data_IF_484945386900
#
_entry.id   IF_484945386900
#
_cell.length_a   1.000
_cell.length_b   1.000
_cell.length_c   1.000
_cell.angle_alpha   90.00
_cell.angle_beta   90.00
_cell.angle_gamma   90.00
#
_symmetry.space_group_name_H-M   'P 1'
#
loop_
_entity.id
_entity.type
_entity.pdbx_description
1 polymer ?
#
# COMPACT_ATOMS: atom_id res chain seq x y z
N UNK A 1 -25.84 7.09 4.76
CA UNK A 1 -24.84 6.51 5.88
C UNK A 1 -23.38 7.15 4.65
N UNK A 2 -23.48 6.10 3.75
CA UNK A 2 -22.77 5.93 2.75
C UNK A 2 -21.68 7.29 2.44
N UNK A 3 -22.70 8.69 1.82
CA UNK A 3 -22.24 9.61 1.51
C UNK A 3 -21.27 10.52 2.61
N UNK A 4 -21.29 10.32 3.65
CA UNK A 4 -20.63 11.14 4.72
C UNK A 4 -19.43 10.07 5.10
N UNK A 5 -19.56 8.51 5.03
CA UNK A 5 -18.44 7.88 5.09
C UNK A 5 -17.14 8.16 3.98
N UNK A 6 -17.64 8.23 2.83
CA UNK A 6 -17.09 8.36 1.20
C UNK A 6 -16.00 9.83 1.39
N UNK A 7 -17.09 11.06 2.04
CA UNK A 7 -16.55 12.16 2.25
C UNK A 7 -15.51 12.64 2.87
N UNK A 8 -15.65 11.74 4.22
CA UNK A 8 -14.76 11.83 5.50
C UNK A 8 -13.38 10.82 5.02
N UNK A 9 -13.93 9.85 4.01
CA UNK A 9 -12.25 9.80 3.59
C UNK A 9 -11.80 10.04 2.27
N UNK A 10 -12.18 10.87 1.22
CA UNK A 10 -11.62 11.80 0.35
C UNK A 10 -10.79 12.87 1.21
N UNK A 11 -11.64 13.43 2.45
CA UNK A 11 -10.77 14.60 2.82
C UNK A 11 -9.43 14.22 3.05
N UNK A 12 -9.51 12.68 4.29
CA UNK A 12 -8.32 11.97 4.89
C UNK A 12 -7.20 11.89 3.66
N UNK A 13 -7.86 11.33 2.61
CA UNK A 13 -7.05 10.77 1.28
C UNK A 13 -6.29 12.40 1.28
N UNK A 14 -7.03 13.30 0.76
CA UNK A 14 -6.64 14.84 0.57
C UNK A 14 -5.53 15.12 1.35
N UNK A 15 -5.37 14.82 2.90
CA UNK A 15 -4.63 15.52 3.34
C UNK A 15 -3.38 14.45 4.03
N UNK A 16 -3.53 13.50 3.62
CA UNK A 16 -2.46 11.82 3.36
C UNK A 16 -1.66 12.17 2.48
N UNK A 17 -2.11 11.79 1.36
CA UNK A 17 -1.80 11.89 -0.34
C UNK A 17 -1.26 12.91 -0.77
N UNK A 18 -0.52 13.91 -1.46
CA UNK A 18 -0.57 14.96 -2.31
C UNK A 18 -0.09 14.56 -3.45
N UNK A 19 0.12 13.88 -4.05
CA UNK A 19 0.18 12.94 -5.53
C UNK A 19 -1.06 12.10 -6.07
N UNK A 20 -1.75 13.53 -7.37
CA UNK A 20 -2.95 13.26 -7.73
C UNK A 20 -3.23 11.49 -8.45
N UNK A 21 -1.87 10.94 -8.92
CA UNK A 21 -1.48 9.50 -9.40
C UNK A 21 -1.73 8.57 -8.38
N UNK A 22 -1.30 8.80 -7.38
CA UNK A 22 -1.51 7.75 -6.15
C UNK A 22 -3.03 7.68 -4.94
N UNK A 23 -3.42 8.89 -5.41
CA UNK A 23 -4.56 9.21 -5.22
C UNK A 23 -5.58 8.24 -6.30
N UNK A 24 -5.36 8.86 -7.60
CA UNK A 24 -5.77 7.79 -8.67
C UNK A 24 -5.59 6.38 -8.56
N UNK A 25 -4.58 5.75 -8.28
CA UNK A 25 -4.46 4.76 -8.16
C UNK A 25 -5.13 3.99 -6.75
N UNK A 26 -4.75 4.75 -5.17
CA UNK A 26 -5.91 4.04 -4.46
C UNK A 26 -7.45 4.03 -5.08
N UNK A 27 -7.19 4.99 -5.38
CA UNK A 27 -9.08 5.12 -5.97
C UNK A 27 -9.60 3.48 -6.81
N UNK A 28 -8.59 3.24 -7.47
CA UNK A 28 -8.56 2.24 -8.44
C UNK A 28 -9.00 0.95 -7.75
N UNK A 29 -7.63 0.55 -6.81
CA UNK A 29 -7.78 -0.36 -5.93
C UNK A 29 -8.92 -0.89 -4.97
N UNK A 30 -9.37 0.45 -4.70
CA UNK A 30 -10.67 -0.05 -3.56
C UNK A 30 -12.08 -0.19 -4.76
N UNK A 31 -11.72 0.45 -5.95
CA UNK A 31 -12.78 0.06 -7.06
C UNK A 31 -12.56 -1.44 -7.62
N UNK A 32 -11.14 -2.12 -7.66
CA UNK A 32 -11.21 -3.28 -7.75
C UNK A 32 -11.70 -4.55 -6.59
N UNK A 33 -11.16 -3.94 -5.82
CA UNK A 33 -12.26 -4.66 -4.10
C UNK A 33 -13.23 -4.94 -4.45
N UNK A 34 -13.75 -3.84 -4.50
CA UNK A 34 -15.68 -4.18 -4.73
C UNK A 34 -15.88 -4.51 -5.31
N UNK A 35 -15.71 -5.01 -6.86
CA UNK A 35 -15.48 -6.23 -7.70
C UNK A 35 -15.06 -7.88 -7.70
N UNK A 36 -13.73 -7.54 -7.09
CA UNK A 36 -13.24 -8.74 -7.15
C UNK A 36 -13.83 -9.74 -5.42
N UNK A 37 -13.81 -8.70 -4.58
CA UNK A 37 -14.39 -9.35 -3.15
C UNK A 37 -12.46 -9.63 -2.51
N UNK A 38 -11.44 -9.06 -3.04
CA UNK A 38 -10.37 -10.32 -2.49
C UNK A 38 -9.27 -9.44 -1.38
N UNK A 39 -9.46 -9.73 -0.65
CA UNK A 39 -8.98 -8.81 0.40
C UNK A 39 -7.73 -8.80 0.91
N UNK A 40 -6.59 -10.30 0.75
CA UNK A 40 -5.12 -10.09 -0.05
C UNK A 40 -4.95 -9.15 -0.52
N UNK A 41 -5.39 -9.26 -1.91
CA UNK A 41 -4.81 -8.39 -2.95
C UNK A 41 -5.22 -7.17 -2.85
N UNK A 42 -5.80 -6.42 -2.66
CA UNK A 42 -6.41 -5.39 -1.58
C UNK A 42 -4.98 -4.78 -0.76
N UNK A 43 -4.78 -5.60 0.54
CA UNK A 43 -3.88 -5.18 1.21
C UNK A 43 -2.78 -4.77 0.79
N UNK A 44 -2.47 -5.85 -0.61
CA UNK A 44 -1.16 -5.85 -0.89
C UNK A 44 -0.88 -4.36 -1.83
N UNK A 45 -2.04 -3.96 -2.57
CA UNK A 45 -1.82 -3.00 -3.20
C UNK A 45 -1.96 -1.42 -2.77
N UNK A 46 -2.66 -1.40 -1.38
CA UNK A 46 -3.02 -0.79 -0.77
C UNK A 46 -1.40 0.12 0.40
N UNK A 47 -0.72 -1.14 0.17
CA UNK A 47 0.82 -1.74 0.79
C UNK A 47 1.95 -0.21 -0.38
N UNK A 48 1.72 -0.29 -1.04
CA UNK A 48 2.08 0.58 -1.91
C UNK A 48 2.10 2.21 -2.01
N UNK A 49 0.33 2.53 -1.98
CA UNK A 49 0.53 3.80 -1.64
C UNK A 49 0.77 4.45 0.01
N UNK A 50 0.18 3.43 0.75
CA UNK A 50 0.14 3.42 2.40
C UNK A 50 2.20 2.87 2.67
N UNK A 51 2.88 3.71 1.91
CA UNK A 51 4.24 3.54 2.32
C UNK A 51 5.24 4.06 3.30
N UNK A 52 4.82 4.91 4.10
CA UNK A 52 5.11 6.16 4.97
C UNK A 52 4.40 5.77 6.71
N UNK A 53 4.57 5.97 7.89
CA UNK A 53 3.88 6.17 8.99
C UNK A 53 3.19 6.99 8.95
N UNK A 54 3.11 8.28 8.09
CA UNK A 54 2.15 9.51 8.54
C UNK A 54 0.74 8.74 7.70
N UNK A 55 1.30 8.22 6.61
CA UNK A 55 -0.27 7.89 5.50
C UNK A 55 -0.80 6.22 6.35
N UNK A 56 -0.31 5.71 7.27
CA UNK A 56 -0.98 4.46 8.38
C UNK A 56 -2.55 4.83 8.46
N UNK A 57 -3.02 6.47 9.15
CA UNK A 57 -3.91 6.17 9.15
C UNK A 57 -5.07 5.93 8.22
N UNK A 58 -4.84 5.84 6.84
CA UNK A 58 -5.93 5.41 5.46
C UNK A 58 -6.10 3.98 5.66
N UNK A 59 -5.61 3.29 6.96
CA UNK A 59 -6.32 2.07 7.36
C UNK A 59 -7.12 2.18 8.03
N UNK A 60 -7.07 2.67 9.13
CA UNK A 60 -8.40 2.89 9.76
C UNK A 60 -9.60 3.86 8.88
N UNK A 61 -9.26 4.60 7.82
CA UNK A 61 -10.35 5.63 7.29
C UNK A 61 -10.73 4.56 5.79
N UNK A 62 -10.39 2.90 5.49
CA UNK A 62 -10.93 2.50 4.64
C UNK A 62 -11.63 1.38 5.18
N UNK A 63 -11.22 0.97 6.33
CA UNK A 63 -11.91 0.16 7.23
C UNK A 63 -14.01 -0.24 7.07
N UNK A 64 -14.03 1.27 6.98
CA UNK A 64 -15.32 1.13 6.84
C UNK A 64 -16.17 1.36 5.77
N UNK A 65 -15.22 0.56 4.70
CA UNK A 65 -15.65 0.63 3.21
C UNK A 65 -15.72 -0.79 3.30
N UNK A 66 -14.65 -1.18 4.05
CA UNK A 66 -14.91 -3.01 3.76
C UNK A 66 -16.17 -3.93 4.51
N UNK A 67 -16.64 -4.58 3.91
CA UNK A 67 -18.03 -5.02 4.01
C UNK A 67 -17.77 -5.96 5.82
N UNK A 68 -18.59 -5.70 6.34
CA UNK A 68 -18.60 -6.27 8.20
C UNK A 68 -17.77 -7.55 7.68
N UNK A 69 -18.49 -8.41 6.62
CA UNK A 69 -17.89 -10.18 6.76
C UNK A 69 -16.20 -10.41 6.56
N UNK A 70 -15.61 -9.24 6.25
CA UNK A 70 -14.21 -8.99 6.08
C UNK A 70 -13.16 -8.28 6.88
N UNK A 71 -14.20 -7.92 7.59
CA UNK A 71 -13.10 -6.71 8.20
C UNK A 71 -12.47 -7.14 9.47
N UNK A 72 -12.55 -8.56 10.23
CA UNK A 72 -11.81 -9.21 11.11
C UNK A 72 -10.69 -9.49 10.02
N UNK A 73 -10.33 -10.02 8.38
CA UNK A 73 -9.36 -10.51 8.26
C UNK A 73 -8.54 -9.30 7.26
N UNK A 74 -9.54 -8.44 7.60
CA UNK A 74 -8.53 -6.96 7.26
C UNK A 74 -7.89 -6.54 8.07
N UNK A 75 -8.32 -6.61 9.28
CA UNK A 75 -7.47 -6.17 10.86
C UNK A 75 -6.57 -7.41 10.90
N UNK A 76 -6.06 -8.34 10.17
CA UNK A 76 -5.50 -9.55 10.36
C UNK A 76 -4.42 -8.82 9.50
N UNK A 77 -4.46 -8.44 8.11
CA UNK A 77 -3.92 -8.11 7.43
C UNK A 77 -2.84 -6.84 7.32
N UNK A 78 -3.68 -5.80 7.75
CA UNK A 78 -3.05 -4.51 7.89
C UNK A 78 -2.16 -4.11 9.40
N UNK A 79 -1.75 -3.58 9.36
CA UNK A 79 -0.35 -3.48 10.88
C UNK A 79 -1.65 -2.57 11.98
N UNK A 80 -1.68 -3.03 13.25
CA UNK A 80 -2.08 -2.70 13.92
C UNK A 80 -1.85 -2.09 14.65
N UNK A 81 -1.76 -0.68 14.58
CA UNK A 81 -1.35 0.28 15.25
C UNK A 81 -1.79 0.45 16.71
N UNK A 82 -1.12 1.17 17.48
CA UNK A 82 -1.65 1.48 18.61
C UNK A 82 -0.87 3.25 19.05
N UNK A 83 -2.24 4.14 19.64
CA UNK A 83 -1.68 5.06 19.83
C UNK A 83 -1.85 5.25 21.21
N UNK A 84 -1.81 4.43 22.33
CA UNK A 84 -1.13 4.13 23.73
C UNK A 84 0.45 3.81 23.77
N UNK A 85 0.39 4.41 24.17
CA UNK A 85 2.43 4.14 24.57
C UNK A 85 2.54 3.19 25.82
N UNK A 86 3.29 2.20 25.32
CA UNK A 86 4.01 0.90 26.21
C UNK A 86 5.20 1.32 26.62
N UNK A 87 4.97 1.55 28.34
CA UNK A 87 6.69 1.53 28.99
C UNK A 87 6.59 0.07 29.40
N UNK A 88 7.98 -0.17 29.37
CA UNK A 88 8.88 -1.46 29.65
C UNK A 88 10.29 -1.36 30.69
N UNK A 89 10.39 -1.88 31.33
CA UNK A 89 11.75 -1.81 31.68
C UNK A 89 12.55 -2.96 31.80
N UNK A 90 14.11 -2.81 31.33
CA UNK A 90 14.70 -3.61 30.77
C UNK A 90 16.04 -3.80 32.01
N UNK A 91 16.45 -4.85 32.54
CA UNK A 91 17.88 -5.02 33.04
C UNK A 91 19.19 -5.03 31.85
N UNK A 92 20.10 -3.96 32.09
CA UNK A 92 21.38 -4.08 30.76
C UNK A 92 22.47 -5.44 31.64
N UNK A 93 21.98 -5.49 32.87
CA UNK A 93 23.08 -6.97 33.45
C UNK A 93 22.54 -8.17 33.54
N UNK A 94 21.41 -8.33 32.72
CA UNK A 94 21.08 -9.45 32.12
C UNK A 94 22.04 -10.63 31.37
N UNK A 95 22.13 -11.38 31.50
CA UNK A 95 23.30 -12.24 30.80
C UNK A 95 23.19 -12.29 29.06
N UNK A 96 21.96 -12.40 28.57
CA UNK A 96 21.58 -12.18 27.47
C UNK A 96 21.46 -10.37 26.46
N UNK A 97 21.46 -9.63 27.82
CA UNK A 97 21.60 -7.92 27.69
C UNK A 97 20.13 -7.92 27.44
N UNK A 98 19.80 -6.66 26.55
CA UNK A 98 18.23 -6.33 26.21
C UNK A 98 17.56 -7.14 25.50
N UNK A 99 18.10 -8.04 24.25
CA UNK A 99 17.47 -8.91 23.61
C UNK A 99 16.99 -7.94 22.12
N UNK A 100 17.39 -6.75 21.72
CA UNK A 100 16.81 -5.62 20.94
C UNK A 100 18.06 -5.26 20.02
N UNK A 101 17.93 -4.83 18.76
CA UNK A 101 18.54 -4.21 17.62
C UNK A 101 17.66 -3.19 17.08
N UNK A 102 17.87 -1.98 17.13
CA UNK A 102 17.30 -0.79 16.83
C UNK A 102 18.01 0.14 16.00
N UNK A 103 17.60 0.85 14.95
CA UNK A 103 18.01 1.55 13.85
C UNK A 103 16.82 2.76 13.91
N UNK A 104 17.67 3.94 12.99
CA UNK A 104 17.07 5.01 12.83
C UNK A 104 17.62 6.02 14.05
N UNK A 105 17.28 7.37 14.32
CA UNK A 105 17.41 8.33 14.66
C UNK A 105 17.72 9.46 13.93
N UNK A 106 17.84 11.15 14.67
CA UNK A 106 17.38 12.15 13.78
C UNK A 106 18.82 12.27 12.43
N UNK A 107 19.65 12.01 12.46
CA UNK A 107 21.15 11.78 11.24
C UNK A 107 19.77 11.04 9.88
N UNK A 108 19.15 10.69 10.15
CA UNK A 108 18.15 9.66 9.27
C UNK A 108 17.17 9.93 9.35
N UNK A 109 16.60 11.38 10.16
CA UNK A 109 15.14 11.90 9.61
C UNK A 109 14.16 11.07 9.85
N UNK A 110 13.96 9.79 11.09
CA UNK A 110 13.27 9.49 11.40
C UNK A 110 13.35 9.37 12.67
N UNK A 111 12.49 8.72 13.51
CA UNK A 111 12.67 8.10 15.35
C UNK A 111 13.55 7.01 15.11
N UNK A 112 13.50 6.35 16.25
CA UNK A 112 13.77 5.09 16.74
C UNK A 112 13.64 3.64 16.36
N UNK A 113 13.64 2.73 15.87
CA UNK A 113 12.63 1.89 15.75
C UNK A 113 13.51 0.84 16.24
N UNK A 114 12.61 -0.47 16.55
CA UNK A 114 13.28 -2.24 17.31
C UNK A 114 13.34 -2.63 15.62
N UNK A 115 14.04 -3.13 15.42
CA UNK A 115 14.07 -3.83 14.38
C UNK A 115 14.79 -5.37 14.19
N UNK A 116 14.74 -5.93 15.06
CA UNK A 116 14.94 -7.42 15.75
C UNK A 116 14.93 -7.16 16.91
N UNK A 117 14.77 -8.88 17.51
CA UNK A 117 14.12 -9.13 18.87
C UNK A 117 14.65 -10.55 18.81
N UNK A 118 15.30 -11.12 19.81
CA UNK A 118 15.86 -11.98 20.58
C UNK A 118 14.40 -12.76 20.63
N UNK A 119 14.08 -13.88 20.41
CA UNK A 119 13.13 -14.93 20.93
C UNK A 119 13.27 -15.77 21.86
N UNK A 120 12.09 -15.40 22.88
CA UNK A 120 12.57 -15.60 24.22
C UNK A 120 13.45 -14.78 25.31
N UNK A 121 13.91 -13.52 24.63
CA UNK A 121 14.91 -13.10 25.29
C UNK A 121 14.26 -11.52 26.58
N UNK A 122 14.55 -10.73 26.92
CA UNK A 122 14.26 -9.57 27.69
C UNK A 122 13.23 -9.12 27.15
N UNK A 123 13.46 -8.60 26.32
CA UNK A 123 13.01 -7.60 25.51
C UNK A 123 11.20 -8.49 24.68
N UNK A 124 11.49 -9.72 24.25
CA UNK A 124 10.30 -10.67 23.81
C UNK A 124 9.34 -10.46 25.16
N UNK A 125 10.20 -11.15 25.98
CA UNK A 125 9.39 -11.54 27.50
C UNK A 125 8.85 -10.62 27.85
N UNK A 126 9.18 -9.18 27.60
CA UNK A 126 8.18 -8.06 28.26
C UNK A 126 6.96 -7.37 27.12
N UNK A 127 7.23 -8.03 25.76
CA UNK A 127 6.25 -8.03 25.06
C UNK A 127 6.34 -6.98 24.20
N UNK A 128 8.01 -6.09 24.03
CA UNK A 128 8.18 -5.48 23.10
C UNK A 128 8.33 -6.31 21.23
N UNK A 129 7.72 -5.50 19.90
CA UNK A 129 7.86 -5.81 19.22
C UNK A 129 8.38 -5.48 18.23
N UNK A 130 8.94 -5.80 16.81
CA UNK A 130 9.54 -5.48 15.73
C UNK A 130 8.40 -4.58 15.00
N UNK A 131 9.06 -3.28 14.61
CA UNK A 131 8.30 -2.31 14.67
C UNK A 131 7.70 -1.31 15.41
N UNK A 132 8.23 -1.71 16.95
CA UNK A 132 7.76 -0.22 17.50
C UNK A 132 8.43 0.81 17.61
N UNK A 133 7.91 1.88 17.70
CA UNK A 133 9.06 2.88 17.72
C UNK A 133 9.54 3.37 19.31
N UNK A 134 10.49 3.60 19.65
CA UNK A 134 11.02 4.09 21.17
C UNK A 134 10.42 5.52 21.24
N UNK A 135 9.74 5.91 21.91
CA UNK A 135 9.74 7.36 21.92
C UNK A 135 10.19 8.31 23.34
N UNK A 136 10.27 7.35 24.21
CA UNK A 136 11.17 7.93 25.61
C UNK A 136 12.34 6.98 26.11
N UNK A 137 13.10 6.89 26.65
CA UNK A 137 14.58 6.52 27.78
C UNK A 137 14.63 7.05 28.64
N UNK A 138 14.58 6.20 29.40
CA UNK A 138 14.56 6.80 31.06
C UNK A 138 14.02 7.99 32.23
N UNK A 139 13.09 8.04 30.78
CA UNK A 139 11.72 9.35 31.32
C UNK A 139 12.42 10.72 29.95
N UNK A 140 13.22 10.43 29.54
CA UNK A 140 13.76 11.55 28.34
C UNK A 140 12.89 11.32 26.89
N UNK A 141 12.34 12.59 26.33
CA UNK A 141 12.25 12.18 25.08
C UNK A 141 13.43 12.32 24.38
N UNK A 142 13.44 11.44 22.90
CA UNK A 142 14.32 10.82 22.29
C UNK A 142 13.84 11.35 20.69
N UNK A 143 12.99 12.76 20.26
CA UNK A 143 12.60 12.89 19.23
C UNK A 143 14.06 13.37 18.53
N UNK A 144 14.75 14.27 18.73
CA UNK A 144 15.69 15.25 18.62
C UNK A 144 17.37 14.29 18.95
N UNK A 145 17.07 13.40 19.00
CA UNK A 145 18.70 12.89 19.36
C UNK A 145 19.09 11.86 18.35
N UNK A 146 20.30 11.79 18.22
CA UNK A 146 21.02 11.00 17.07
C UNK A 146 20.90 9.79 17.58
N UNK A 147 21.55 8.31 16.58
CA UNK A 147 21.02 7.31 16.84
C UNK A 147 22.52 6.93 18.28
N UNK A 148 23.94 7.49 17.97
CA UNK A 148 24.11 7.28 18.96
C UNK A 148 24.40 8.46 20.54
N UNK A 149 23.53 9.43 20.25
CA UNK A 149 23.22 9.84 21.94
C UNK A 149 22.27 9.31 22.09
N UNK A 150 21.12 8.44 21.19
CA UNK A 150 20.18 7.47 22.47
C UNK A 150 20.83 6.45 22.76
N UNK A 151 21.61 5.64 21.93
CA UNK A 151 22.45 4.07 22.97
C UNK A 151 23.17 4.41 23.93
N UNK A 152 24.18 5.86 23.92
CA UNK A 152 24.50 6.24 25.18
C UNK A 152 23.21 6.56 26.32
N UNK A 153 22.66 7.10 26.19
CA UNK A 153 21.05 7.17 26.93
C UNK A 153 20.95 5.69 27.91
N UNK A 154 20.70 4.74 26.57
CA UNK A 154 20.58 3.58 26.91
C UNK A 154 21.61 2.88 28.05
N UNK A 155 22.82 3.30 27.45
CA UNK A 155 23.83 3.39 28.42
C UNK A 155 24.26 3.81 30.09
N UNK A 156 23.27 4.81 30.32
CA UNK A 156 23.50 5.71 31.74
C UNK A 156 23.13 4.66 32.67
N UNK A 157 22.33 3.73 32.75
CA UNK A 157 21.88 3.26 34.13
C UNK A 157 21.56 2.28 33.98
N UNK A 158 21.87 1.32 34.58
CA UNK A 158 21.33 -0.23 34.97
C UNK A 158 19.88 -0.76 34.86
N UNK A 159 19.17 -0.55 34.91
CA UNK A 159 17.92 -0.53 34.24
C UNK A 159 17.33 0.77 33.78
N UNK A 160 16.82 0.33 31.96
CA UNK A 160 16.76 1.23 31.48
C UNK A 160 15.01 0.94 31.43
N UNK A 161 14.53 2.52 31.79
CA UNK A 161 13.18 2.29 31.20
C UNK A 161 12.75 2.89 29.77
N UNK A 162 11.63 2.17 28.79
CA UNK A 162 11.84 2.73 27.24
C UNK A 162 10.19 2.40 27.45
N UNK A 163 9.77 3.61 26.50
CA UNK A 163 7.94 4.13 25.99
C UNK A 163 8.25 3.51 24.64
N UNK A 164 7.27 3.10 24.38
CA UNK A 164 7.29 2.25 22.99
C UNK A 164 5.98 3.01 22.55
N UNK A 165 5.84 3.30 21.54
CA UNK A 165 4.49 2.66 20.03
C UNK A 165 4.76 1.92 18.81
N UNK A 166 3.60 1.19 19.00
CA UNK A 166 3.77 0.22 17.72
C UNK A 166 3.27 0.61 16.71
N UNK A 167 4.48 0.90 15.41
CA UNK A 167 3.83 1.36 14.13
C UNK A 167 3.71 0.54 12.86
N UNK A 168 4.36 -0.60 12.95
CA UNK A 168 4.57 -1.89 12.21
C UNK A 168 4.82 -1.32 11.16
N UNK A 169 5.74 -0.37 11.18
CA UNK A 169 6.99 -0.32 10.17
C UNK A 169 8.47 -0.06 10.30
N UNK A 170 9.08 -0.34 9.45
CA UNK A 170 11.01 -0.41 9.92
C UNK A 170 11.80 0.66 9.00
N UNK A 171 12.25 1.69 8.84
CA UNK A 171 12.67 2.74 7.83
C UNK A 171 14.07 1.63 7.56
N UNK A 172 14.79 1.81 6.60
CA UNK A 172 15.30 1.07 5.77
C UNK A 172 16.44 2.24 4.49
N UNK A 173 17.64 2.12 4.90
CA UNK A 173 18.52 2.91 3.45
C UNK A 173 19.37 2.11 3.47
N UNK A 174 19.55 1.87 2.53
CA UNK A 174 20.58 0.53 1.53
C UNK A 174 21.93 1.19 1.37
N UNK A 175 21.74 2.59 1.22
CA UNK A 175 23.41 3.51 0.99
C UNK A 175 22.61 4.91 1.54
N UNK A 176 24.17 5.33 1.76
CA UNK A 176 24.13 7.25 2.28
C UNK A 176 22.89 7.92 1.21
N UNK A 177 23.24 7.85 0.02
CA UNK A 177 22.55 8.30 -1.42
C UNK A 177 21.25 7.99 -1.99
N UNK A 178 20.72 6.88 -1.36
CA UNK A 178 19.61 6.80 -1.30
C UNK A 178 18.45 7.31 -0.67
N UNK A 179 17.00 7.81 -0.94
CA UNK A 179 16.44 7.92 0.37
C UNK A 179 15.60 7.15 0.92
N UNK A 180 15.41 7.59 2.29
CA UNK A 180 14.62 6.88 3.48
C UNK A 180 13.58 6.47 2.88
N UNK A 181 13.39 4.73 2.96
CA UNK A 181 11.87 3.74 2.45
C UNK A 181 11.83 3.17 3.64
N UNK A 182 10.28 2.78 4.07
CA UNK A 182 9.75 2.26 4.85
C UNK A 182 9.57 0.99 4.62
N UNK A 183 9.54 -0.53 5.42
CA UNK A 183 8.88 -1.29 5.06
C UNK A 183 7.75 -2.42 6.17
N UNK A 184 7.33 -2.83 5.80
CA UNK A 184 6.13 -3.56 6.72
C UNK A 184 7.21 -4.60 7.30
N UNK A 185 6.85 -4.55 8.83
CA UNK A 185 7.54 -5.88 9.96
C UNK A 185 7.82 -6.92 8.98
N UNK A 186 6.51 -7.75 7.90
CA UNK A 186 6.19 -8.75 7.69
C UNK A 186 7.30 -8.68 6.18
N UNK A 187 7.47 -7.86 5.48
CA UNK A 187 8.27 -8.11 4.58
C UNK A 187 9.80 -7.65 4.69
N UNK A 188 10.11 -7.10 5.73
CA UNK A 188 11.68 -7.17 6.43
C UNK A 188 11.75 -8.04 6.93
N UNK A 189 10.68 -8.78 7.70
CA UNK A 189 11.21 -10.16 8.42
C UNK A 189 11.43 -11.47 7.31
N UNK A 190 10.98 -11.23 6.12
CA UNK A 190 10.93 -12.20 5.11
C UNK A 190 12.02 -12.07 3.62
N UNK A 191 12.84 -10.84 4.39
CA UNK A 191 14.24 -10.89 3.97
C UNK A 191 15.72 -11.31 4.79
N UNK A 192 15.28 -12.09 5.74
CA UNK A 192 16.09 -11.97 6.94
C UNK A 192 16.36 -13.73 7.00
N UNK A 193 15.34 -14.55 6.30
CA UNK A 193 15.04 -15.97 6.24
C UNK A 193 15.13 -16.75 5.25
N UNK A 194 15.47 -17.99 4.77
CA UNK A 194 15.38 -18.67 3.56
C UNK A 194 13.92 -19.64 2.94
N UNK A 195 13.90 -19.56 1.85
CA UNK A 195 12.88 -18.96 1.43
C UNK A 195 11.56 -20.21 1.19
N UNK A 196 10.14 -19.73 1.17
CA UNK A 196 9.29 -20.32 0.50
C UNK A 196 7.80 -19.29 -0.02
N UNK A 197 7.34 -19.11 -0.74
CA UNK A 197 7.45 -18.09 -1.77
C UNK A 197 5.74 -17.34 -1.54
N UNK A 198 5.61 -16.64 -2.28
CA UNK A 198 4.15 -16.48 -3.38
C UNK A 198 4.52 -14.83 -3.62
N UNK A 199 4.70 -14.78 -5.21
CA UNK A 199 4.11 -13.81 -6.16
C UNK A 199 3.47 -12.41 -5.53
N UNK A 200 4.58 -11.35 -5.82
CA UNK A 200 4.73 -10.00 -6.18
C UNK A 200 5.69 -9.80 -7.28
N UNK A 201 5.63 -10.06 -8.28
CA UNK A 201 7.14 -10.01 -9.47
C UNK A 201 7.39 -8.16 -9.50
N UNK A 202 8.81 -8.27 -9.91
CA UNK A 202 9.37 -7.30 -10.37
C UNK A 202 10.16 -5.90 -9.65
N UNK A 203 11.07 -6.54 -8.71
CA UNK A 203 12.44 -6.18 -9.15
C UNK A 203 13.72 -6.25 -7.79
N UNK A 204 14.34 -7.63 -8.01
CA UNK A 204 15.78 -7.61 -7.85
C UNK A 204 16.30 -8.82 -8.19
N UNK A 205 17.05 -8.85 -9.36
CA UNK A 205 18.25 -9.39 -10.14
C UNK A 205 19.45 -8.81 -9.88
N UNK A 206 20.10 -9.10 -8.49
CA UNK A 206 21.30 -8.50 -8.94
C UNK A 206 22.56 -8.08 -7.55
N UNK A 207 21.58 -7.81 -6.45
CA UNK A 207 22.29 -6.82 -5.36
C UNK A 207 22.45 -8.09 -4.40
N UNK A 208 23.36 -8.94 -4.36
CA UNK A 208 23.55 -9.27 -2.58
C UNK A 208 24.07 -8.44 -2.01
N UNK A 209 22.84 -7.97 -1.24
CA UNK A 209 23.47 -6.73 -0.03
C UNK A 209 24.91 -6.98 0.87
N UNK A 210 25.63 -6.60 1.00
CA UNK A 210 26.81 -6.23 1.75
C UNK A 210 25.59 -5.49 3.01
N UNK A 211 25.10 -6.21 3.73
CA UNK A 211 24.24 -5.63 4.92
C UNK A 211 25.39 -5.32 5.89
N UNK A 212 26.12 -4.47 6.65
CA UNK A 212 26.91 -4.00 8.05
C UNK A 212 26.17 -4.91 9.14
N UNK A 213 26.48 -5.64 9.43
CA UNK A 213 26.24 -6.34 10.78
C UNK A 213 26.56 -5.63 12.15
N UNK A 214 26.43 -5.35 13.48
CA UNK A 214 27.06 -4.65 14.75
C UNK A 214 26.66 -6.13 15.73
N UNK A 215 27.58 -6.98 16.11
CA UNK A 215 27.22 -7.81 16.65
C UNK A 215 28.19 -7.82 18.01
N UNK A 216 27.93 -8.13 19.43
CA UNK A 216 28.22 -8.15 20.38
C UNK A 216 29.35 -9.04 20.95
N UNK A 217 30.15 -9.41 21.51
CA UNK A 217 31.14 -10.56 21.89
C UNK A 217 31.31 -10.36 23.14
N UNK A 218 31.06 -10.85 24.28
CA UNK A 218 31.34 -11.15 25.44
C UNK A 218 32.48 -12.37 25.90
N UNK A 219 34.00 -12.44 26.17
CA UNK A 219 35.14 -13.26 25.77
C UNK A 219 35.35 -13.48 27.46
N UNK A 220 34.19 -13.43 28.49
CA UNK A 220 33.87 -13.67 29.69
C UNK A 220 33.72 -15.05 30.08
N UNK A 221 35.06 -15.80 30.73
CA UNK A 221 34.46 -17.17 31.00
C UNK A 221 34.74 -18.41 29.77
N UNK A 222 35.09 -17.88 28.86
CA UNK A 222 35.59 -18.10 27.49
C UNK A 222 37.04 -18.62 27.15
N UNK A 223 37.30 -19.04 26.51
CA UNK A 223 38.82 -19.65 25.76
C UNK A 223 39.15 -18.67 24.50
N UNK A 224 38.10 -17.44 24.11
CA UNK A 224 38.13 -17.05 22.75
C UNK A 224 37.00 -16.92 22.01
N UNK A 225 36.69 -15.84 20.90
CA UNK A 225 35.70 -15.57 19.97
C UNK A 225 35.40 -16.97 19.48
N UNK A 226 36.06 -17.39 18.89
CA UNK A 226 36.28 -18.91 18.18
C UNK A 226 36.15 -18.01 16.75
N UNK A 227 36.55 -17.30 16.09
CA UNK A 227 36.77 -17.06 14.78
C UNK A 227 38.30 -16.80 14.48
N UNK A 228 39.00 -16.97 12.96
CA UNK A 228 39.91 -16.91 12.39
C UNK A 228 39.15 -15.64 11.61
N UNK A 229 40.75 -14.39 11.72
CA UNK A 229 41.15 -13.37 10.87
C UNK A 229 41.85 -13.66 9.80
N UNK A 230 41.62 -13.15 8.03
CA UNK A 230 42.75 -13.29 7.39
C UNK A 230 42.91 -11.65 7.22
N UNK A 231 44.16 -11.24 6.46
CA UNK A 231 44.31 -10.18 5.08
C UNK A 231 43.50 -10.19 4.19
N UNK A 232 43.39 -9.71 3.48
CA UNK A 232 42.77 -9.29 2.32
C UNK A 232 43.71 -9.46 0.87
N UNK A 233 43.78 -9.87 0.39
CA UNK A 233 44.77 -9.56 -1.17
C UNK A 233 45.11 -7.90 -1.24
N UNK A 234 45.96 -7.60 -2.23
CA UNK A 234 46.27 -6.29 -2.81
C UNK A 234 44.74 -5.93 -3.43
N UNK A 235 44.31 -6.36 -4.09
CA UNK A 235 42.91 -6.27 -4.91
C UNK A 235 41.45 -6.17 -3.91
N UNK A 236 41.83 -6.49 -2.67
CA UNK A 236 40.34 -6.20 -1.79
C UNK A 236 41.22 -6.39 -0.38
N UNK A 237 41.47 -4.92 0.00
CA UNK A 237 42.47 -5.19 1.30
C UNK A 237 41.33 -4.90 2.65
N UNK A 238 41.79 -5.29 3.42
CA UNK A 238 41.04 -5.23 4.63
C UNK A 238 40.99 -6.52 5.73
N UNK A 239 40.11 -6.44 6.42
CA UNK A 239 40.75 -7.74 7.93
C UNK A 239 39.17 -8.87 7.60
N UNK A 240 39.35 -9.81 7.18
CA UNK A 240 38.10 -10.90 7.20
C UNK A 240 38.34 -11.88 7.95
N UNK A 241 37.00 -12.14 8.26
CA UNK A 241 36.84 -13.64 8.79
C UNK A 241 36.59 -14.60 8.20
N UNK A 242 37.92 -15.71 8.41
CA UNK A 242 38.44 -16.92 7.07
C UNK A 242 38.01 -18.46 7.70
N UNK A 243 37.90 -18.31 9.33
CA UNK A 243 37.25 -19.44 9.89
C UNK A 243 36.21 -19.11 11.06
N UNK A 244 35.42 -20.04 11.65
CA UNK A 244 34.58 -19.91 12.52
C UNK A 244 33.88 -21.20 13.08
N UNK A 245 34.50 -21.76 14.07
CA UNK A 245 34.32 -22.62 14.51
C UNK A 245 33.04 -23.09 15.13
N UNK A 246 32.21 -24.20 14.76
CA UNK A 246 30.71 -24.67 15.46
C UNK A 246 30.69 -24.25 16.82
N UNK A 247 29.39 -23.74 17.21
CA UNK A 247 29.10 -23.44 18.47
C UNK A 247 29.62 -22.87 19.38
N UNK A 248 30.75 -21.45 18.74
CA UNK A 248 31.81 -20.50 19.82
C UNK A 248 30.62 -19.53 19.59
N UNK A 249 31.08 -18.08 20.40
CA UNK A 249 30.32 -17.08 20.43
C UNK A 249 30.25 -16.72 18.94
N UNK A 250 31.40 -16.41 18.20
CA UNK A 250 31.55 -16.24 16.99
C UNK A 250 30.48 -16.62 15.94
N UNK A 251 30.08 -17.66 15.69
CA UNK A 251 28.75 -18.44 15.52
C UNK A 251 27.51 -18.14 16.02
N UNK A 252 27.45 -17.99 17.06
CA UNK A 252 26.27 -18.08 17.90
C UNK A 252 26.01 -16.63 17.44
N UNK A 253 26.75 -15.10 17.26
CA UNK A 253 26.40 -14.08 17.09
C UNK A 253 25.98 -13.89 15.47
N UNK A 254 25.99 -14.90 14.84
CA UNK A 254 25.98 -14.54 13.50
C UNK A 254 26.99 -14.15 12.59
N UNK A 255 28.31 -14.23 12.64
CA UNK A 255 29.38 -13.97 11.89
C UNK A 255 29.68 -15.60 10.92
N UNK A 256 30.12 -14.78 10.16
CA UNK A 256 30.35 -15.58 9.18
C UNK A 256 31.77 -15.50 8.32
N UNK A 257 31.52 -17.02 7.30
CA UNK A 257 33.16 -16.91 6.98
C UNK A 257 33.18 -15.66 5.82
N UNK A 258 33.73 -14.99 5.32
CA UNK A 258 34.07 -13.94 4.40
C UNK A 258 33.46 -12.57 4.77
N UNK A 259 32.74 -12.73 6.14
CA UNK A 259 32.69 -11.11 6.41
C UNK A 259 34.50 -10.21 6.62
N UNK A 260 33.73 -8.70 6.64
CA UNK A 260 35.27 -7.83 6.52
C UNK A 260 34.82 -7.11 7.76
N UNK A 261 35.43 -7.10 8.74
CA UNK A 261 35.53 -6.36 10.04
C UNK A 261 35.82 -4.80 9.61
N UNK A 262 34.94 -4.15 10.02
CA UNK A 262 35.18 -2.50 9.83
C UNK A 262 35.90 -1.82 11.28
N UNK A 263 35.01 -2.34 12.09
CA UNK A 263 35.02 -1.66 13.20
C UNK A 263 34.98 -2.21 14.73
N UNK A 264 36.09 -2.03 15.79
CA UNK A 264 36.02 -2.87 16.83
C UNK A 264 35.86 -1.82 17.81
N UNK A 265 34.79 -2.16 18.60
CA UNK A 265 34.97 -1.20 20.15
C UNK A 265 35.40 0.45 19.59
N UNK A 266 34.82 0.64 18.58
CA UNK A 266 35.25 2.04 17.92
C UNK A 266 35.88 2.59 17.14
N UNK A 267 37.10 1.26 17.12
CA UNK A 267 38.27 1.35 16.28
C UNK A 267 38.32 1.17 14.75
N UNK A 268 38.56 1.79 13.86
CA UNK A 268 38.42 1.75 12.54
C UNK A 268 39.31 0.32 12.33
N UNK A 269 38.62 -0.27 11.32
CA UNK A 269 39.70 -1.40 10.99
C UNK A 269 39.81 -1.71 8.92
N UNK A 270 39.40 -0.63 8.90
CA UNK A 270 39.26 -0.27 6.84
C UNK A 270 40.74 -0.11 6.64
N UNK A 271 41.72 0.41 7.27
CA UNK A 271 43.01 0.45 6.87
C UNK A 271 44.24 -0.41 8.22
N UNK A 272 43.90 -1.28 8.75
CA UNK A 272 44.61 -1.79 9.33
C UNK A 272 45.13 -3.26 8.99
N UNK A 273 46.69 -3.03 9.59
CA UNK A 273 46.86 -4.57 9.78
C UNK A 273 47.06 -5.81 9.81
N UNK A 274 47.17 -6.82 9.74
CA UNK A 274 47.01 -7.90 10.54
C UNK A 274 47.29 -7.78 12.15
N UNK A 275 48.31 -7.48 12.27
CA UNK A 275 48.72 -7.53 13.71
C UNK A 275 48.42 -6.62 14.59
N UNK A 276 47.77 -5.52 14.01
CA UNK A 276 47.31 -4.80 14.84
C UNK A 276 45.67 -4.89 15.20
N UNK A 277 45.18 -5.40 13.65
CA UNK A 277 44.06 -6.38 14.30
C UNK A 277 43.99 -6.92 15.06
N UNK A 278 44.51 -7.98 15.38
CA UNK A 278 44.84 -9.22 16.45
C UNK A 278 45.33 -8.48 17.54
N UNK A 279 46.15 -7.15 17.36
CA UNK A 279 46.22 -6.57 18.88
C UNK A 279 44.51 -5.94 19.61
N UNK A 280 44.10 -5.56 18.83
CA UNK A 280 42.68 -4.66 19.03
C UNK A 280 41.94 -5.67 19.24
N UNK A 281 41.75 -6.96 18.37
CA UNK A 281 40.48 -8.01 19.00
C UNK A 281 40.89 -8.73 20.34
N UNK A 282 42.34 -8.85 20.30
CA UNK A 282 42.50 -9.52 22.07
C UNK A 282 43.08 -8.39 23.08
N UNK A 283 42.74 -7.04 22.66
CA UNK A 283 42.96 -5.94 23.70
C UNK A 283 41.57 -5.74 24.68
N UNK A 284 40.43 -6.26 24.38
CA UNK A 284 39.46 -6.50 25.44
C UNK A 284 38.62 -7.61 25.88
N UNK A 285 37.61 -7.97 26.72
CA UNK A 285 36.97 -8.98 27.41
C UNK A 285 35.96 -9.15 26.72
N UNK A 286 35.16 -7.35 26.00
CA UNK A 286 34.11 -6.94 25.19
C UNK A 286 34.65 -6.47 23.98
N UNK A 287 33.91 -7.41 22.89
CA UNK A 287 34.01 -6.70 21.81
C UNK A 287 32.72 -6.17 21.50
N UNK A 288 32.74 -5.08 20.71
CA UNK A 288 31.28 -4.62 19.81
C UNK A 288 31.90 -4.52 18.59
N UNK A 289 31.74 -5.48 17.80
CA UNK A 289 32.40 -5.84 16.38
C UNK A 289 31.01 -4.88 14.28
N UNK A 290 31.58 -4.38 14.42
CA UNK A 290 31.09 -3.84 12.94
C UNK A 290 31.21 -4.82 11.69
N UNK A 291 30.65 -5.74 11.02
CA UNK A 291 31.20 -6.26 10.16
C UNK A 291 30.43 -5.86 9.45
N UNK A 292 30.64 -6.08 8.01
CA UNK A 292 30.08 -5.72 6.24
C UNK A 292 30.25 -8.05 5.89
N UNK A 293 28.64 -7.67 5.74
CA UNK A 293 28.18 -9.54 5.89
C UNK A 293 28.67 -9.56 4.58
N UNK A 294 29.81 -10.99 4.10
CA UNK A 294 30.20 -11.64 3.41
C UNK A 294 30.48 -10.84 2.25
N UNK A 295 31.69 -9.46 2.49
CA UNK A 295 32.22 -8.87 1.48
C UNK A 295 33.70 -9.39 0.85
N UNK A 296 33.72 -10.31 1.80
CA UNK A 296 34.99 -11.03 1.29
C UNK A 296 34.54 -12.93 1.10
N UNK A 297 33.69 -13.34 0.95
CA UNK A 297 32.89 -14.84 0.56
C UNK A 297 33.94 -14.96 -0.62
N UNK A 298 34.38 -14.03 -1.47
CA UNK A 298 34.67 -14.96 -2.84
C UNK A 298 36.44 -14.97 -2.76
N UNK A 299 36.88 -14.61 -1.51
CA UNK A 299 38.44 -14.78 -0.99
C UNK A 299 38.47 -16.36 -0.33
N UNK A 300 36.80 -16.92 -0.04
CA UNK A 300 36.99 -18.43 0.89
C UNK A 300 36.32 -19.27 0.01
N UNK A 301 35.74 -18.81 -1.18
CA UNK A 301 35.03 -19.80 -1.95
C UNK A 301 36.25 -21.00 -2.38
N UNK A 302 35.48 -22.59 -2.38
CA UNK A 302 36.30 -23.44 -2.83
C UNK A 302 36.44 -23.22 -4.56
N UNK A 303 37.08 -23.42 -5.37
CA UNK A 303 37.05 -23.67 -6.93
C UNK A 303 35.56 -24.43 -7.51
N UNK A 304 35.43 -25.47 -6.82
CA UNK A 304 34.00 -26.21 -6.88
C UNK A 304 32.47 -25.19 -6.60
N UNK A 305 32.50 -24.51 -5.35
CA UNK A 305 31.90 -23.74 -5.13
C UNK A 305 31.73 -22.68 -5.69
N UNK A 306 32.78 -21.97 -6.73
CA UNK A 306 33.06 -20.93 -7.39
C UNK A 306 32.02 -21.30 -8.99
N UNK A 307 32.51 -22.70 -9.30
CA UNK A 307 32.28 -23.59 -10.65
C UNK A 307 30.62 -23.54 -10.30
N UNK A 308 30.12 -24.13 -9.07
CA UNK A 308 28.66 -23.93 -8.98
C UNK A 308 27.95 -23.36 -8.72
N UNK A 309 28.23 -22.15 -8.56
CA UNK A 309 27.45 -20.44 -7.72
C UNK A 309 27.30 -19.97 -9.85
N UNK A 310 28.72 -20.28 -11.15
CA UNK A 310 28.15 -19.58 -11.59
C UNK A 310 27.26 -20.66 -12.96
N UNK A 311 27.74 -21.83 -12.47
CA UNK A 311 26.85 -22.53 -13.07
C UNK A 311 24.96 -22.30 -12.91
N UNK A 312 25.06 -22.29 -11.76
CA UNK A 312 23.85 -21.90 -11.03
C UNK A 312 22.97 -20.43 -11.48
N UNK A 313 24.29 -19.58 -11.82
CA UNK A 313 23.74 -18.25 -12.67
C UNK A 313 23.26 -18.05 -13.77
N UNK A 314 24.07 -18.83 -14.21
CA UNK A 314 23.91 -19.29 -15.69
C UNK A 314 22.22 -19.98 -16.14
N UNK A 315 21.91 -21.04 -15.55
CA UNK A 315 20.51 -21.44 -15.17
C UNK A 315 19.66 -20.27 -15.07
N UNK A 316 19.73 -19.61 -13.52
CA UNK A 316 18.56 -19.00 -13.29
C UNK A 316 18.84 -17.40 -14.68
N UNK A 317 19.68 -16.90 -14.88
CA UNK A 317 19.66 -16.11 -16.55
C UNK A 317 18.86 -16.95 -17.81
N UNK A 318 19.17 -17.95 -18.01
CA UNK A 318 18.31 -19.03 -18.52
C UNK A 318 16.99 -18.98 -18.52
N UNK A 319 16.54 -19.32 -17.73
CA UNK A 319 15.31 -19.63 -17.09
C UNK A 319 14.71 -18.16 -17.23
N UNK A 320 15.47 -17.24 -16.49
CA UNK A 320 14.96 -15.64 -16.57
C UNK A 320 14.26 -15.55 -18.19
N UNK A 321 15.08 -15.65 -19.08
CA UNK A 321 15.20 -15.41 -20.47
C UNK A 321 13.69 -16.26 -21.07
N UNK A 322 13.89 -17.27 -20.40
CA UNK A 322 13.01 -18.08 -21.06
C UNK A 322 11.59 -17.51 -20.48
N UNK A 323 11.29 -17.14 -18.84
CA UNK A 323 10.08 -16.31 -18.54
C UNK A 323 9.67 -15.42 -19.49
N UNK A 324 10.89 -14.31 -19.52
CA UNK A 324 10.66 -13.36 -20.16
C UNK A 324 10.01 -13.67 -22.09
N UNK A 325 10.70 -14.29 -22.77
CA UNK A 325 10.11 -14.92 -24.07
C UNK A 325 8.54 -14.96 -23.77
N UNK A 326 8.05 -15.90 -22.94
CA UNK A 326 6.51 -16.20 -22.03
C UNK A 326 5.99 -14.83 -22.11
N UNK A 327 6.47 -14.35 -21.29
CA UNK A 327 5.91 -12.98 -20.96
C UNK A 327 6.06 -11.92 -22.43
N UNK A 328 6.57 -11.75 -23.65
CA UNK A 328 6.53 -11.25 -24.62
C UNK A 328 5.60 -11.23 -25.55
N UNK A 329 5.43 -13.01 -25.53
CA UNK A 329 4.66 -13.74 -26.31
C UNK A 329 3.03 -13.34 -25.74
N UNK A 330 2.76 -13.39 -24.83
CA UNK A 330 1.58 -13.56 -23.84
C UNK A 330 1.15 -12.31 -24.06
N UNK A 331 2.09 -10.71 -23.99
CA UNK A 331 1.64 -9.64 -24.18
C UNK A 331 0.78 -9.23 -25.74
N UNK A 332 2.00 -9.86 -26.55
CA UNK A 332 1.93 -9.86 -27.93
C UNK A 332 0.06 -10.19 -28.31
N UNK A 333 -0.24 -11.41 -27.48
CA UNK A 333 -1.45 -12.38 -28.03
C UNK A 333 -2.80 -11.39 -27.41
N UNK A 334 -2.12 -11.00 -26.38
CA UNK A 334 -3.38 -9.78 -25.27
C UNK A 334 -3.55 -8.68 -26.13
N UNK A 335 -2.47 -8.11 -26.58
CA UNK A 335 -2.90 -6.54 -27.98
C UNK A 335 -3.40 -7.49 -29.17
N UNK A 336 -3.27 -8.29 -29.67
CA UNK A 336 -3.80 -9.01 -30.98
C UNK A 336 -5.41 -9.15 -30.28
N UNK A 337 -5.76 -9.80 -29.30
CA UNK A 337 -7.65 -9.91 -28.61
C UNK A 337 -7.75 -8.60 -28.47
N UNK A 338 -7.24 -7.74 -28.27
CA UNK A 338 -7.47 -6.15 -27.80
C UNK A 338 -8.31 -5.31 -29.10
N UNK A 339 -7.25 -5.79 -30.16
CA UNK A 339 -7.47 -5.02 -31.28
C UNK A 339 -9.01 -5.94 -32.15
N UNK A 340 -8.24 -7.03 -32.16
CA UNK A 340 -9.79 -7.56 -32.48
C UNK A 340 -10.86 -7.39 -31.71
N UNK A 341 -11.17 -7.08 -30.54
CA UNK A 341 -12.11 -6.81 -30.10
C UNK A 341 -13.08 -5.54 -30.49
N UNK A 342 -11.83 -4.62 -30.56
CA UNK A 342 -11.79 -2.40 -31.01
C UNK A 342 -12.43 -3.22 -32.35
N UNK A 343 -11.92 -3.46 -33.31
CA UNK A 343 -12.58 -4.29 -34.47
C UNK A 343 -14.00 -4.10 -34.61
N UNK A 344 -14.21 -5.79 -33.75
CA UNK A 344 -15.70 -6.03 -33.44
C UNK A 344 -16.90 -5.11 -33.29
N UNK A 345 -15.94 -4.07 -31.91
CA UNK A 345 -17.01 -3.06 -31.26
C UNK A 345 -17.52 -1.58 -32.27
N UNK A 346 -16.14 -1.82 -33.35
CA UNK A 346 -16.22 -0.58 -34.55
C UNK A 346 -17.50 -1.37 -35.07
N UNK A 347 -17.31 -2.25 -35.93
CA UNK A 347 -18.20 -3.11 -36.82
C UNK A 347 -19.50 -2.91 -36.31
N UNK A 348 -20.12 -3.39 -35.04
CA UNK A 348 -21.36 -2.91 -34.41
C UNK A 348 -21.94 -1.69 -34.37
N UNK A 349 -20.76 -0.83 -33.83
CA UNK A 349 -21.10 0.59 -33.92
C UNK A 349 -21.48 1.11 -34.87
N UNK A 350 -21.10 0.79 -36.24
CA UNK A 350 -21.56 0.97 -37.73
C UNK A 350 -22.33 0.89 -37.92
N UNK A 351 -22.82 -1.11 -37.90
CA UNK A 351 -24.15 -1.76 -38.44
C UNK A 351 -25.42 -0.76 -37.44
N UNK A 352 -25.27 -0.26 -36.10
CA UNK A 352 -26.18 0.34 -35.21
C UNK A 352 -25.96 1.86 -35.93
N UNK A 353 -25.07 2.65 -36.16
CA UNK A 353 -25.07 3.84 -36.85
C UNK A 353 -26.41 3.93 -38.66
N UNK A 354 -25.65 2.27 -38.94
CA UNK A 354 -26.63 2.32 -40.40
C UNK A 354 -28.23 2.41 -40.27
N UNK A 355 -28.13 1.42 -39.21
CA UNK A 355 -29.98 1.29 -38.60
C UNK A 355 -30.35 2.40 -37.65
N UNK A 356 -29.94 3.29 -37.51
CA UNK A 356 -30.11 4.36 -36.57
C UNK A 356 -30.52 5.69 -37.98
N UNK A 357 -29.76 5.48 -39.05
CA UNK A 357 -30.09 6.14 -40.18
C UNK A 357 -30.97 6.10 -41.00
N UNK A 358 -31.42 4.28 -41.05
CA UNK A 358 -32.61 4.25 -41.66
C UNK A 358 -33.60 4.64 -41.02
N UNK A 359 -33.85 4.50 -39.34
CA UNK A 359 -34.88 4.55 -39.04
C UNK A 359 -35.17 6.11 -38.78
N UNK A 360 -34.34 6.83 -38.91
CA UNK A 360 -34.61 8.10 -38.98
C UNK A 360 -35.07 8.82 -40.51
N UNK A 361 -34.96 8.43 -41.20
CA UNK A 361 -35.68 7.93 -43.00
C UNK A 361 -36.62 7.82 -42.72
N UNK A 362 -37.08 6.47 -42.43
CA UNK A 362 -38.39 6.16 -42.23
C UNK A 362 -39.08 7.43 -41.26
N UNK A 363 -38.61 7.50 -40.11
CA UNK A 363 -40.05 8.70 -39.25
C UNK A 363 -39.92 9.84 -40.16
N UNK A 364 -38.85 10.49 -40.94
CA UNK A 364 -38.93 11.48 -41.59
C UNK A 364 -40.18 11.70 -42.72
N UNK A 365 -40.42 10.45 -43.12
CA UNK A 365 -40.81 9.98 -44.31
C UNK A 365 -42.43 9.89 -43.52
N UNK A 366 -42.83 9.50 -42.39
CA UNK A 366 -43.79 9.01 -41.88
C UNK A 366 -44.30 10.43 -41.55
N UNK A 367 -43.56 11.41 -40.69
CA UNK A 367 -43.73 12.47 -40.65
C UNK A 367 -43.78 13.34 -41.73
N UNK A 368 -43.52 13.25 -42.88
CA UNK A 368 -43.84 14.25 -43.70
C UNK A 368 -45.07 13.61 -44.56
N UNK A 369 -45.62 12.61 -44.36
CA UNK A 369 -46.93 11.70 -45.23
C UNK A 369 -48.01 12.35 -43.82
N UNK A 370 -47.80 12.64 -42.20
CA UNK A 370 -48.57 13.06 -41.37
C UNK A 370 -48.81 14.54 -41.96
N UNK A 371 -47.57 15.27 -42.00
CA UNK A 371 -47.72 16.55 -42.30
C UNK A 371 -48.73 17.00 -44.11
N UNK A 372 -48.38 16.25 -44.58
CA UNK A 372 -49.23 15.86 -46.01
C UNK A 372 -51.17 15.70 -45.41
N UNK A 373 -51.20 14.64 -45.30
CA UNK A 373 -52.21 14.34 -44.79
C UNK A 373 -52.79 15.39 -43.84
N UNK A 374 -52.58 16.00 -43.07
CA UNK A 374 -52.70 17.15 -42.10
C UNK A 374 -53.25 18.16 -42.79
N UNK A 375 -52.62 18.95 -44.10
CA UNK A 375 -52.98 20.09 -44.49
C UNK A 375 -53.77 19.32 -46.00
N UNK A 376 -53.74 18.38 -46.37
CA UNK A 376 -55.11 17.97 -47.22
C UNK A 376 -56.06 17.94 -46.27
N UNK A 377 -56.31 17.51 -45.19
CA UNK A 377 -57.40 17.70 -43.65
C UNK A 377 -58.06 18.63 -43.94
N UNK A 378 -56.78 19.69 -43.51
CA UNK A 378 -56.50 21.41 -43.57
C UNK A 378 -57.68 22.20 -44.64
N UNK A 379 -57.55 21.41 -45.80
CA UNK A 379 -58.04 21.66 -46.93
C UNK A 379 -59.54 21.42 -47.43
N UNK A 380 -59.33 20.20 -46.90
CA UNK A 380 -60.90 19.71 -47.29
C UNK A 380 -62.20 19.82 -46.05
N UNK A 381 -61.66 19.56 -45.10
CA UNK A 381 -62.57 20.45 -43.53
C UNK A 381 -62.23 21.21 -43.01
N UNK A 382 -61.81 22.48 -43.66
CA UNK A 382 -62.31 24.20 -43.28
C UNK A 382 -63.37 24.55 -43.11
N UNK A 383 -64.17 24.66 -42.40
CA UNK A 383 -65.40 25.66 -42.51
C UNK A 383 -65.44 26.95 -43.27
N UNK A 384 -66.22 26.63 -44.45
CA UNK A 384 -66.05 28.31 -44.77
C UNK A 384 -66.99 28.62 -44.45
N UNK A 385 -66.70 30.03 -43.42
CA UNK A 385 -67.91 30.91 -42.97
C UNK A 385 -67.37 30.40 -41.19
N UNK A 386 -67.39 32.09 -40.71
CA UNK A 386 -67.54 31.58 -39.07
C UNK A 386 -69.17 32.09 -38.79
N UNK A 387 -69.46 31.66 -37.33
CA UNK A 387 -70.80 31.79 -36.67
C UNK A 387 -70.86 33.03 -36.63
N UNK A 388 -71.83 33.95 -36.69
CA UNK A 388 -72.82 34.99 -35.88
C UNK A 388 -73.14 34.52 -34.61
N UNK A 389 -73.07 35.93 -33.43
CA UNK A 389 -73.41 35.49 -32.28
C UNK A 389 -74.79 35.41 -31.96
N UNK A 390 -75.86 35.11 -30.90
CA UNK A 390 -76.58 34.53 -30.38
C UNK A 390 -78.03 34.78 -30.14
N UNK A 391 -78.96 34.25 -30.06
CA UNK A 391 -80.28 34.25 -29.42
C UNK A 391 -81.00 32.89 -28.61
N UNK A 392 -81.10 32.98 -27.69
CA UNK A 392 -81.90 31.71 -26.84
C UNK A 392 -83.31 31.31 -27.19
N UNK A 393 -83.08 30.21 -27.17
CA UNK A 393 -84.75 29.66 -26.23
C UNK A 393 -84.87 28.20 -26.02
N UNK A 394 -85.26 28.57 -25.07
CA UNK A 394 -86.03 26.98 -23.94
C UNK A 394 -86.72 26.43 -24.92
N UNK A 395 -86.44 24.75 -23.99
CA UNK A 395 -87.44 24.00 -23.51
C UNK A 395 -87.02 22.72 -23.06
N UNK A 396 -87.10 22.25 -21.99
CA UNK A 396 -87.23 21.06 -21.18
C UNK A 396 -86.90 19.25 -21.45
N UNK A 397 -85.86 18.94 -20.60
CA UNK A 397 -85.88 17.35 -19.86
C UNK A 397 -87.08 16.21 -20.32
N UNK A 398 -86.03 15.28 -20.84
CA UNK A 398 -86.28 13.97 -20.41
C UNK A 398 -84.99 13.08 -20.64
N UNK A 399 -84.61 12.10 -19.84
CA UNK A 399 -83.24 11.69 -19.13
C UNK A 399 -83.15 10.86 -19.95
N UNK A 400 -81.14 9.83 -19.71
CA UNK A 400 -80.65 9.11 -20.37
C UNK A 400 -81.08 7.78 -19.53
N UNK A 401 -81.01 6.74 -20.29
CA UNK A 401 -81.19 5.30 -18.85
C UNK A 401 -79.92 4.82 -19.07
N UNK A 402 -79.29 4.48 -17.65
CA UNK A 402 -78.14 3.80 -17.55
C UNK A 402 -78.48 2.56 -16.77
N UNK A 403 -77.60 1.77 -16.18
CA UNK A 403 -77.14 0.57 -16.73
C UNK A 403 -77.38 -0.84 -16.59
N UNK A 404 -77.02 -1.76 -17.21
CA UNK A 404 -77.15 -3.25 -16.44
C UNK A 404 -75.89 -4.38 -16.59
N UNK A 405 -75.03 -4.16 -15.38
CA UNK A 405 -74.55 -5.56 -14.63
C UNK A 405 -73.96 -6.46 -15.56
N UNK A 406 -72.87 -6.33 -15.53
CA UNK A 406 -72.11 -7.80 -14.76
C UNK A 406 -72.38 -9.40 -15.08
N UNK A 407 -71.30 -9.58 -16.13
CA UNK A 407 -71.10 -11.41 -16.09
C UNK A 407 -69.88 -11.51 -16.10
N UNK A 408 -69.38 -12.10 -14.60
CA UNK A 408 -67.74 -12.49 -14.61
C UNK A 408 -68.08 -14.29 -14.81
N UNK A 409 -67.53 -14.33 -15.84
CA UNK A 409 -66.85 -16.48 -15.92
C UNK A 409 -65.39 -16.22 -16.10
N UNK A 410 -64.91 -16.71 -15.14
CA UNK A 410 -63.33 -17.77 -14.74
C UNK A 410 -63.51 -18.86 -15.38
N UNK A 411 -61.96 -18.98 -15.91
CA UNK A 411 -61.58 -20.79 -15.93
C UNK A 411 -61.50 -20.97 -17.24
N UNK A 412 -60.37 -22.22 -18.07
CA UNK A 412 -59.39 -22.53 -17.34
C UNK A 412 -58.83 -22.92 -18.38
N UNK A 413 -57.00 -22.94 -18.29
CA UNK A 413 -56.07 -23.70 -19.28
C UNK A 413 -56.13 -23.56 -20.55
N UNK A 414 -55.07 -23.23 -21.37
CA UNK A 414 -53.62 -24.21 -21.42
C UNK A 414 -52.88 -23.76 -21.99
N UNK A 415 -51.61 -23.82 -21.66
CA UNK A 415 -49.99 -23.95 -21.91
C UNK A 415 -48.98 -23.04 -23.02
N UNK A 416 -47.79 -22.63 -22.72
CA UNK A 416 -46.22 -22.71 -23.51
C UNK A 416 -46.30 -21.31 -24.63
N UNK A 417 -45.46 -20.45 -24.28
CA UNK A 417 -44.49 -20.95 -24.69
C UNK A 417 -43.05 -19.69 -23.77
N UNK A 418 -41.76 -19.40 -23.44
CA UNK A 418 -40.93 -18.98 -23.50
C UNK A 418 -40.51 -17.23 -24.46
N UNK A 419 -40.37 -16.24 -23.56
CA UNK A 419 -39.39 -15.37 -23.95
C UNK A 419 -39.02 -14.26 -23.26
N UNK A 420 -37.87 -14.32 -22.29
CA UNK A 420 -37.01 -13.29 -22.09
C UNK A 420 -37.30 -11.96 -22.62
N UNK A 421 -37.46 -10.78 -22.09
CA UNK A 421 -36.66 -9.77 -22.47
C UNK A 421 -37.44 -8.67 -22.22
N UNK A 422 -37.04 -7.43 -21.17
CA UNK A 422 -37.48 -6.34 -21.38
C UNK A 422 -36.38 -5.21 -20.22
N UNK A 423 -35.36 -4.76 -21.18
CA UNK A 423 -34.45 -3.16 -20.45
C UNK A 423 -35.77 -2.40 -20.39
N UNK A 424 -35.91 -1.92 -19.16
CA UNK A 424 -36.64 -0.40 -19.31
C UNK A 424 -35.69 0.73 -18.88
N UNK A 425 -35.48 1.50 -19.94
CA UNK A 425 -34.94 2.58 -19.70
C UNK A 425 -35.81 3.80 -20.34
N UNK A 426 -36.69 4.24 -19.45
CA UNK A 426 -37.81 5.67 -19.85
C UNK A 426 -36.83 6.89 -19.37
N UNK A 427 -36.43 7.34 -20.30
CA UNK A 427 -36.20 8.95 -19.68
C UNK A 427 -37.05 9.73 -19.31
N UNK A 428 -36.78 10.94 -17.95
CA UNK A 428 -37.17 12.15 -17.53
C UNK A 428 -36.48 13.09 -17.80
N UNK A 429 -35.84 13.96 -18.30
CA UNK A 429 -35.72 15.43 -17.96
C UNK A 429 -36.27 16.29 -18.91
N UNK A 430 -37.14 17.27 -18.37
CA UNK A 430 -37.46 18.20 -19.12
C UNK A 430 -37.44 19.90 -18.01
N UNK A 431 -36.73 20.40 -18.31
CA UNK A 431 -36.89 22.02 -17.74
C UNK A 431 -37.07 21.89 -16.41
N UNK A 432 -36.62 23.34 -15.88
CA UNK A 432 -36.42 24.68 -16.02
C UNK A 432 -35.99 25.30 -14.36
N UNK A 433 -35.00 25.92 -14.78
CA UNK A 433 -35.10 28.07 -14.49
C UNK A 433 -35.11 28.40 -13.72
N UNK A 434 -34.18 29.20 -13.71
CA UNK A 434 -34.33 30.42 -12.76
C UNK A 434 -33.38 30.32 -11.09
N UNK A 435 -32.03 31.68 -11.03
CA UNK A 435 -31.79 32.68 -11.56
C UNK A 435 -30.38 32.81 -10.90
N UNK A 436 -29.90 33.76 -10.75
CA UNK A 436 -28.48 35.01 -10.90
C UNK A 436 -29.40 35.36 -10.02
N UNK A 437 -28.37 35.72 -9.07
CA UNK A 437 -28.24 36.88 -7.97
C UNK A 437 -26.40 37.10 -7.28
N UNK A 438 -25.76 38.53 -7.73
CA UNK A 438 -24.92 38.70 -7.37
C UNK A 438 -24.88 40.07 -6.31
N UNK A 439 -24.09 40.17 -5.74
CA UNK A 439 -24.11 41.60 -4.82
C UNK A 439 -24.91 41.14 -3.49
N UNK A 440 -24.18 41.93 -1.99
CA UNK A 440 -23.36 42.46 -2.07
C UNK A 440 -22.31 42.58 -0.52
N UNK A 441 -21.74 42.74 0.13
CA UNK A 441 -20.99 43.21 1.28
C UNK A 441 -21.50 44.32 2.01
N UNK A 442 -21.43 44.91 3.38
CA UNK A 442 -20.82 45.71 3.77
C UNK A 442 -20.23 45.04 5.31
N UNK A 443 -19.39 45.93 5.30
CA UNK A 443 -18.49 46.00 7.25
C UNK A 443 -19.52 46.43 7.91
N UNK A 444 -19.40 46.29 9.42
CA UNK A 444 -18.32 46.70 10.11
C UNK A 444 -18.26 46.59 11.83
N UNK A 445 -17.51 46.32 12.56
CA UNK A 445 -17.09 46.86 13.97
C UNK A 445 -16.88 45.44 14.63
N UNK A 446 -16.00 45.22 15.17
CA UNK A 446 -15.12 45.92 15.97
C UNK A 446 -15.28 45.44 17.95
N UNK A 447 -13.95 44.86 18.17
CA UNK A 447 -14.13 45.05 19.62
C UNK A 447 -12.70 44.47 19.66
N UNK A 448 -11.64 44.96 20.63
CA UNK A 448 -10.03 44.58 20.53
C UNK A 448 -10.58 44.50 22.26
N UNK A 449 -9.39 43.04 22.59
CA UNK A 449 -9.04 43.43 23.96
C UNK A 449 -7.73 42.91 24.01
N UNK A 450 -6.94 43.75 24.57
CA UNK A 450 -5.30 43.77 24.79
C UNK A 450 -4.92 42.58 26.04
N UNK A 451 -3.51 42.50 26.35
CA UNK A 451 -3.15 42.07 27.36
C UNK A 451 -3.05 42.71 28.75
N UNK A 452 -2.49 42.44 29.82
CA UNK A 452 -0.83 42.46 29.46
C UNK A 452 0.02 41.32 30.61
N UNK A 453 1.10 41.54 30.25
CA UNK A 453 2.36 40.90 30.40
C UNK A 453 2.61 41.31 31.89
N UNK A 454 3.29 40.94 32.99
CA UNK A 454 4.41 41.03 34.28
C UNK A 454 4.25 39.27 35.09
N UNK A 455 5.13 39.19 35.28
CA UNK A 455 6.81 39.16 35.44
C UNK A 455 7.46 37.55 35.59
#
# INVERSE_FOLDING_TARGET
MERKVAREFRHKVDLLIDNEAEKDYLYDVLRMYHQSMNLPVLVGDLKLVINEPSRLPLFDAIRPLIPLKHQVEYDQLTPKRSRKLKEVRLDRLHPEGLGISVRGGLEFTCGLFISQLIKGGQADSVGLQIGDEIVRINGYSISSCTHEEVINLIRTKKIVSIKVRHIGMIPVKSSPDEPLKWQFVDQFVSDSGEGKGSVAGLASSGGRDNKEKKVFISLIGSKGMGCSISSGPTQKPGIFISNIKPGSLSAEVGLEIGDQIVEVNGVDFSNVDHKEAVRVLKSSRTLTISVVSGAGRELFMTEDERQREVSLREQERQELMHQKRLALETNKLLKEQQEKERQRKLEISQKAAEEEERYRKEIEQITAEEEKFKKEWEEDWRPKEPPKPVKSVTADVHPAPTPKHRIDLKGVAHDQLAADDMDGVITKQNKQVCSSALASYPDSDSSYISFPLDS
#
